data_IF_186676232378
#
_entry.id   IF_186676232378
#
_cell.length_a   1.000
_cell.length_b   1.000
_cell.length_c   1.000
_cell.angle_alpha   90.00
_cell.angle_beta   90.00
_cell.angle_gamma   90.00
#
_symmetry.space_group_name_H-M   'P 1'
#
loop_
_entity.id
_entity.type
_entity.pdbx_description
1 polymer ?
#
# COMPACT_ATOMS: atom_id res chain seq x y z
N UNK A 1 14.70 12.50 5.28
CA UNK A 1 14.39 13.78 3.65
C UNK A 1 13.22 12.15 2.40
N UNK A 2 12.45 13.77 1.78
CA UNK A 2 11.86 12.75 0.85
C UNK A 2 13.00 12.00 -0.10
N UNK A 3 12.06 10.63 -0.84
CA UNK A 3 12.73 10.39 -2.03
C UNK A 3 12.22 10.67 -3.47
N UNK A 4 13.26 10.32 -4.32
CA UNK A 4 11.89 10.67 -5.56
C UNK A 4 12.37 9.31 -6.61
N UNK A 5 11.09 9.56 -7.62
CA UNK A 5 10.75 8.61 -7.82
C UNK A 5 10.26 8.82 -9.57
N UNK A 6 10.77 7.65 -10.52
CA UNK A 6 10.50 7.84 -11.97
C UNK A 6 9.26 6.48 -12.37
N UNK A 7 8.24 6.72 -13.19
CA UNK A 7 7.21 5.96 -13.25
C UNK A 7 7.02 5.79 -14.82
N UNK A 8 7.56 4.59 -15.71
CA UNK A 8 7.31 4.10 -16.62
C UNK A 8 5.59 3.57 -16.72
N UNK A 9 4.83 4.21 -17.21
CA UNK A 9 3.61 3.78 -17.21
C UNK A 9 2.81 4.33 -18.49
N UNK A 10 3.20 3.80 -19.43
CA UNK A 10 2.61 4.34 -20.74
C UNK A 10 1.32 3.90 -21.06
N UNK A 11 0.79 2.85 -20.52
CA UNK A 11 -0.18 1.53 -21.26
C UNK A 11 -1.79 2.20 -20.14
N UNK A 12 -0.78 3.19 -19.21
CA UNK A 12 -1.90 3.04 -17.69
C UNK A 12 -1.98 4.60 -17.40
N UNK A 13 -1.40 5.62 -18.09
CA UNK A 13 -1.33 6.69 -17.43
C UNK A 13 -2.56 7.80 -17.72
N UNK A 14 -3.19 7.32 -18.08
CA UNK A 14 -4.84 7.98 -18.41
C UNK A 14 -5.35 7.53 -17.35
N UNK A 15 -5.42 6.28 -16.52
CA UNK A 15 -6.09 5.93 -15.57
C UNK A 15 -5.40 6.17 -14.13
N UNK A 16 -4.11 6.43 -13.93
CA UNK A 16 -3.36 6.57 -12.69
C UNK A 16 -3.11 7.72 -12.63
N UNK A 17 -3.14 8.65 -13.90
CA UNK A 17 -3.34 9.99 -13.41
C UNK A 17 -4.92 10.62 -13.58
N UNK A 18 -6.01 10.37 -13.85
CA UNK A 18 -7.55 10.54 -13.51
C UNK A 18 -7.55 9.59 -12.21
N UNK A 19 -7.34 9.00 -11.76
CA UNK A 19 -7.39 8.48 -10.30
C UNK A 19 -6.28 8.69 -9.36
N UNK A 20 -6.04 9.58 -9.87
CA UNK A 20 -5.15 10.01 -8.54
C UNK A 20 -3.56 8.78 -7.71
N UNK A 21 -3.31 8.17 -8.63
CA UNK A 21 -2.32 6.56 -8.01
C UNK A 21 -1.73 6.11 -9.13
N UNK A 22 -0.79 5.47 -8.59
CA UNK A 22 -0.08 4.04 -8.93
C UNK A 22 -0.40 2.54 -8.63
N UNK A 23 -0.61 1.86 -9.66
CA UNK A 23 -1.02 -0.03 -9.53
C UNK A 23 0.31 -0.51 -10.34
N UNK A 24 0.75 -1.39 -9.20
CA UNK A 24 1.51 -2.76 -10.04
C UNK A 24 0.96 -3.61 -9.53
N UNK A 25 0.85 -5.28 -10.18
CA UNK A 25 0.90 -6.30 -9.36
C UNK A 25 2.26 -6.76 -8.45
N UNK A 26 1.94 -7.45 -7.14
CA UNK A 26 2.82 -7.84 -6.01
C UNK A 26 4.05 -8.39 -7.01
N UNK A 27 3.76 -9.06 -7.64
CA UNK A 27 4.87 -9.84 -8.73
C UNK A 27 4.93 -10.14 -9.80
N UNK A 28 5.60 -10.74 -10.45
CA UNK A 28 5.90 -10.62 -12.01
C UNK A 28 5.32 -11.88 -12.30
N UNK A 29 4.36 -12.27 -13.67
CA UNK A 29 3.31 -13.39 -13.98
C UNK A 29 4.07 -14.73 -13.83
N UNK A 30 5.26 -14.67 -13.76
CA UNK A 30 5.82 -16.22 -13.18
C UNK A 30 6.52 -16.22 -12.00
N UNK A 31 5.48 -15.41 -10.92
CA UNK A 31 5.57 -15.07 -9.08
C UNK A 31 6.85 -14.56 -8.82
N UNK A 32 7.70 -14.52 -9.67
CA UNK A 32 8.84 -13.77 -9.25
C UNK A 32 9.10 -12.29 -8.58
N UNK A 33 9.99 -11.95 -7.81
CA UNK A 33 9.99 -10.76 -7.21
C UNK A 33 10.22 -9.66 -8.05
N UNK A 34 9.81 -8.38 -7.86
CA UNK A 34 10.14 -7.33 -9.27
C UNK A 34 10.76 -5.97 -7.83
N UNK A 35 11.86 -5.90 -7.88
CA UNK A 35 12.38 -4.42 -7.43
C UNK A 35 11.64 -3.61 -7.66
N UNK A 36 11.11 -3.03 -8.60
CA UNK A 36 9.88 -2.10 -9.44
C UNK A 36 8.54 -2.26 -8.89
N UNK A 37 8.04 -3.32 -8.48
CA UNK A 37 7.48 -3.65 -7.46
C UNK A 37 7.45 -3.15 -5.90
N UNK A 38 8.44 -3.79 -5.69
CA UNK A 38 8.00 -3.68 -4.21
C UNK A 38 8.91 -2.06 -3.52
N UNK A 39 9.27 -1.08 -5.08
CA UNK A 39 9.95 0.28 -4.90
C UNK A 39 7.93 1.02 -4.42
N UNK A 40 6.64 0.57 -4.75
CA UNK A 40 5.73 1.09 -4.58
C UNK A 40 5.51 1.02 -2.78
N UNK A 41 5.89 -0.28 -2.37
CA UNK A 41 6.05 -0.16 -0.95
C UNK A 41 7.16 0.71 -0.01
N UNK A 42 8.16 0.69 -0.51
CA UNK A 42 9.30 1.64 -0.22
C UNK A 42 9.41 3.49 -0.33
N UNK A 43 7.85 3.97 -1.13
CA UNK A 43 8.21 5.02 -1.66
C UNK A 43 6.79 5.34 -0.07
N UNK A 44 7.15 6.68 0.30
CA UNK A 44 6.77 7.21 1.57
C UNK A 44 6.32 8.37 1.49
N UNK A 45 4.91 9.12 1.65
CA UNK A 45 4.18 10.35 1.61
C UNK A 45 5.26 11.13 1.94
N UNK A 46 5.09 12.59 0.73
CA UNK A 46 6.04 13.11 0.44
C UNK A 46 7.41 12.94 -0.68
N UNK A 47 7.03 12.02 -0.45
CA UNK A 47 7.95 11.67 -2.00
C UNK A 47 7.89 12.28 -3.28
N UNK A 48 8.82 12.36 -4.07
CA UNK A 48 8.14 13.40 -5.34
C UNK A 48 8.50 12.15 -6.60
N UNK A 49 7.41 12.13 -7.82
CA UNK A 49 7.55 10.84 -8.36
C UNK A 49 7.26 11.76 -10.04
N UNK A 50 7.93 11.48 -11.01
CA UNK A 50 7.68 12.18 -12.62
C UNK A 50 7.25 11.01 -13.07
N UNK A 51 5.95 11.23 -13.68
CA UNK A 51 4.95 10.78 -15.09
C UNK A 51 5.92 10.57 -16.24
N UNK A 52 6.36 9.02 -16.37
CA UNK A 52 6.96 9.32 -17.76
C UNK A 52 6.22 8.23 -18.44
N UNK A 53 5.37 8.81 -20.04
CA UNK A 53 4.85 7.86 -20.88
C UNK A 53 4.92 8.42 -22.34
N UNK A 54 4.82 7.90 -23.15
CA UNK A 54 4.95 8.30 -24.85
C UNK A 54 6.49 8.74 -24.86
N UNK A 55 7.24 8.90 -24.31
CA UNK A 55 8.91 9.99 -24.42
C UNK A 55 8.89 11.13 -24.09
N UNK A 56 7.35 11.44 -23.23
CA UNK A 56 7.38 12.75 -22.49
C UNK A 56 7.31 12.27 -20.77
N UNK A 57 7.08 13.72 -20.07
CA UNK A 57 7.01 13.76 -18.44
C UNK A 57 5.94 14.91 -18.99
N UNK A 58 4.74 14.57 -18.24
CA UNK A 58 3.71 15.42 -18.28
C UNK A 58 3.06 15.62 -17.02
N UNK A 59 3.63 14.78 -16.47
CA UNK A 59 3.18 15.38 -14.55
C UNK A 59 4.44 15.10 -13.09
N UNK A 60 4.03 15.72 -12.28
CA UNK A 60 4.80 15.57 -10.93
C UNK A 60 3.81 15.32 -10.22
N UNK A 61 3.91 13.76 -9.35
CA UNK A 61 3.34 13.47 -8.59
C UNK A 61 3.73 13.68 -7.15
N UNK A 62 2.71 13.90 -6.39
CA UNK A 62 3.18 13.54 -4.64
C UNK A 62 2.86 12.82 -4.09
N UNK A 63 3.76 11.66 -3.41
CA UNK A 63 2.65 10.53 -2.63
C UNK A 63 2.09 10.83 -1.52
N UNK A 64 0.97 10.83 -1.12
CA UNK A 64 0.19 10.99 -0.45
C UNK A 64 0.19 10.21 1.29
N UNK A 65 0.38 9.09 0.68
CA UNK A 65 -0.18 7.98 1.54
C UNK A 65 1.06 6.76 0.94
N UNK A 66 1.09 6.16 2.25
CA UNK A 66 1.96 4.43 2.32
C UNK A 66 0.90 3.34 1.43
N UNK A 67 1.58 3.11 0.41
CA UNK A 67 1.31 2.01 -0.64
C UNK A 67 0.24 1.28 0.23
N UNK A 68 -0.73 0.54 -0.39
CA UNK A 68 -2.07 -0.61 0.64
C UNK A 68 -2.12 -1.63 -0.46
N UNK A 69 -2.68 -2.99 -0.43
CA UNK A 69 -3.26 -3.77 -1.52
C UNK A 69 -4.29 -3.21 -1.46
N UNK A 70 -4.64 -3.47 -2.82
CA UNK A 70 -6.33 -3.44 -3.56
C UNK A 70 -6.20 -4.11 -4.44
N UNK A 71 -7.40 -4.37 -5.21
CA UNK A 71 -7.72 -4.98 -5.90
C UNK A 71 -7.07 -3.78 -7.60
N UNK A 72 -7.00 -5.45 -8.68
CA UNK A 72 -6.73 -4.43 -9.77
C UNK A 72 -7.96 -3.24 -10.40
N UNK A 73 -7.75 -2.09 -10.41
CA UNK A 73 -8.85 -0.77 -11.07
C UNK A 73 -9.50 -2.31 -12.19
N UNK A 74 -10.82 -1.78 -12.22
CA UNK A 74 -12.09 -2.60 -13.14
C UNK A 74 -11.59 -2.10 -14.73
N UNK A 75 -11.31 -0.39 -14.63
CA UNK A 75 -11.01 0.43 -15.87
C UNK A 75 -9.87 -0.08 -16.78
N UNK A 76 -8.76 -0.82 -16.26
CA UNK A 76 -7.82 -1.21 -17.24
C UNK A 76 -7.98 -2.03 -18.33
N UNK A 77 -9.20 -2.63 -18.12
CA UNK A 77 -9.45 -3.16 -19.63
C UNK A 77 -8.64 -4.79 -19.67
N UNK A 78 -8.42 -4.40 -20.83
CA UNK A 78 -7.36 -5.74 -21.44
C UNK A 78 -6.06 -5.20 -21.46
N UNK A 79 -5.52 -4.38 -20.79
CA UNK A 79 -4.42 -3.59 -20.03
C UNK A 79 -4.00 -4.56 -19.08
N UNK A 80 -3.43 -5.46 -18.83
CA UNK A 80 -3.15 -6.21 -18.16
C UNK A 80 -3.49 -7.72 -17.34
N UNK A 81 -4.13 -7.98 -19.23
CA UNK A 81 -5.18 -9.40 -18.51
C UNK A 81 -4.23 -10.36 -18.01
N UNK A 82 -3.03 -10.21 -18.28
CA UNK A 82 -2.23 -11.10 -17.15
C UNK A 82 -1.83 -11.09 -15.86
N UNK A 83 -1.87 -9.72 -15.28
CA UNK A 83 -2.02 -9.87 -14.11
C UNK A 83 -2.62 -9.63 -12.91
N UNK A 84 -2.38 -9.81 -11.64
CA UNK A 84 -2.74 -10.57 -10.48
C UNK A 84 -4.31 -9.57 -10.39
N UNK A 85 -5.11 -10.36 -9.47
CA UNK A 85 -6.13 -9.36 -9.07
C UNK A 85 -5.98 -8.73 -7.57
N UNK A 86 -4.94 -8.84 -7.30
CA UNK A 86 -4.58 -8.03 -5.76
C UNK A 86 -3.07 -7.99 -5.91
N UNK A 87 -3.33 -6.01 -5.74
CA UNK A 87 -1.96 -5.34 -6.04
C UNK A 87 -1.48 -4.51 -4.99
N UNK A 88 -0.32 -3.93 -5.21
CA UNK A 88 -0.14 -2.22 -4.85
C UNK A 88 -0.42 -1.28 -5.58
N UNK A 89 -1.41 -0.76 -4.79
CA UNK A 89 -1.73 0.89 -4.86
C UNK A 89 -1.16 2.49 -3.96
N UNK A 90 -0.80 3.01 -4.63
CA UNK A 90 0.13 4.12 -3.72
C UNK A 90 -0.55 5.31 -4.48
N UNK A 91 -1.09 5.65 -3.69
CA UNK A 91 -1.95 7.22 -3.73
C UNK A 91 -1.10 8.35 -4.02
N UNK A 92 -0.93 9.33 -4.90
CA UNK A 92 -0.38 10.25 -6.05
C UNK A 92 -1.21 11.26 -6.27
N UNK A 93 -1.11 12.60 -5.73
CA UNK A 93 -1.40 13.49 -6.05
C UNK A 93 -0.63 14.26 -7.18
N UNK A 94 -1.56 14.05 -8.27
CA UNK A 94 -0.32 14.65 -9.50
C UNK A 94 -0.96 16.01 -9.83
N UNK A 95 -0.04 16.76 -10.51
CA UNK A 95 0.26 18.03 -11.03
C UNK A 95 0.63 18.16 -12.25
N UNK A 96 -0.02 18.50 -13.42
CA UNK A 96 0.26 18.60 -14.80
C UNK A 96 1.51 19.57 -14.45
N UNK A 97 2.31 19.36 -16.14
CA UNK A 97 3.48 20.32 -15.86
C UNK A 97 3.12 21.44 -17.06
N UNK A 98 3.17 22.53 -17.21
CA UNK A 98 2.56 23.68 -18.40
C UNK A 98 3.22 23.49 -19.35
N UNK A 99 5.00 23.07 -19.13
CA UNK A 99 5.29 22.57 -20.29
C UNK A 99 6.17 21.43 -19.75
N UNK A 100 5.83 20.21 -20.46
CA UNK A 100 6.14 18.91 -21.12
C UNK A 100 7.57 18.87 -21.42
N UNK A 101 7.81 18.02 -20.77
CA UNK A 101 9.63 17.55 -20.92
C UNK A 101 9.92 16.62 -21.75
N UNK A 102 10.73 16.25 -22.77
CA UNK A 102 11.28 14.88 -23.32
C UNK A 102 12.79 14.94 -22.95
N UNK A 103 12.67 13.84 -22.28
CA UNK A 103 13.94 13.73 -21.35
C UNK A 103 15.04 13.14 -21.83
N UNK A 104 14.86 13.29 -23.71
CA UNK A 104 16.00 12.71 -24.74
C UNK A 104 16.50 13.98 -24.57
N UNK A 105 15.94 14.99 -24.99
CA UNK A 105 16.29 16.46 -24.93
C UNK A 105 17.26 17.35 -24.00
N UNK A 106 17.25 16.35 -23.17
CA UNK A 106 18.34 16.59 -22.07
C UNK A 106 19.17 15.10 -21.44
N UNK A 107 19.56 14.81 -22.53
CA UNK A 107 20.17 13.30 -22.47
C UNK A 107 21.76 13.55 -22.10
N UNK A 108 22.23 14.90 -22.18
CA UNK A 108 23.55 15.01 -21.50
C UNK A 108 23.78 15.46 -20.56
N UNK A 109 22.76 16.27 -19.83
CA UNK A 109 22.54 16.24 -18.36
C UNK A 109 22.06 14.97 -17.40
N UNK A 110 21.06 13.98 -18.25
CA UNK A 110 20.39 12.90 -17.46
C UNK A 110 21.50 11.91 -17.48
N UNK A 111 22.29 11.57 -18.19
CA UNK A 111 23.03 10.37 -18.47
C UNK A 111 23.81 10.36 -17.18
N UNK A 112 24.70 11.39 -16.54
CA UNK A 112 25.35 10.99 -15.57
C UNK A 112 24.51 10.56 -14.51
N UNK A 113 23.52 11.04 -14.44
CA UNK A 113 22.49 11.10 -12.88
C UNK A 113 21.60 10.14 -12.91
N UNK A 114 21.72 9.14 -13.94
CA UNK A 114 20.67 7.90 -13.99
C UNK A 114 21.54 7.27 -13.16
N UNK A 115 20.94 5.78 -12.84
CA UNK A 115 21.70 4.77 -11.63
C UNK A 115 22.20 3.65 -12.70
N UNK A 116 23.34 3.28 -12.29
CA UNK A 116 23.72 2.24 -13.41
C UNK A 116 22.92 0.87 -13.19
N UNK A 117 22.43 0.05 -12.01
CA UNK A 117 21.26 -0.21 -11.94
C UNK A 117 19.79 -0.04 -11.71
N UNK A 118 18.72 -0.98 -12.51
CA UNK A 118 17.44 -0.42 -12.28
C UNK A 118 17.40 1.04 -13.02
N UNK A 119 18.19 1.85 -13.87
CA UNK A 119 17.79 2.97 -14.52
C UNK A 119 15.92 2.74 -15.15
N UNK A 120 15.23 3.57 -14.61
CA UNK A 120 14.09 4.02 -15.07
C UNK A 120 14.36 4.01 -16.86
N UNK A 121 15.07 4.28 -17.35
CA UNK A 121 15.22 5.32 -18.80
C UNK A 121 16.55 5.26 -19.51
N UNK A 122 16.55 5.11 -20.54
CA UNK A 122 18.27 5.60 -21.55
C UNK A 122 18.05 6.16 -22.08
N UNK A 123 18.81 7.10 -21.65
CA UNK A 123 19.32 8.60 -21.80
C UNK A 123 19.62 8.89 -23.89
N UNK A 124 20.17 7.74 -24.38
CA UNK A 124 20.77 7.90 -25.76
C UNK A 124 19.60 7.64 -26.69
N UNK A 125 18.88 6.30 -25.95
CA UNK A 125 17.68 5.65 -26.87
C UNK A 125 16.72 6.77 -26.49
N UNK A 126 16.43 7.56 -25.99
CA UNK A 126 14.79 8.35 -25.42
C UNK A 126 13.86 7.60 -24.91
N UNK A 127 14.05 6.10 -24.41
CA UNK A 127 12.82 5.40 -24.50
C UNK A 127 13.21 4.70 -22.31
N UNK A 128 11.66 4.31 -22.12
CA UNK A 128 11.60 3.67 -20.53
C UNK A 128 12.23 2.66 -20.51
N UNK A 129 13.24 1.73 -20.04
CA UNK A 129 13.74 0.44 -19.79
C UNK A 129 12.27 -0.40 -19.73
N UNK A 130 12.25 -1.26 -20.50
CA UNK A 130 11.26 -2.57 -20.35
C UNK A 130 11.80 -3.36 -18.70
N UNK A 131 9.83 -3.22 -18.43
CA UNK A 131 9.97 -3.73 -16.86
C UNK A 131 10.00 -2.86 -16.00
N UNK A 132 11.08 -1.71 -16.38
CA UNK A 132 10.57 -0.73 -14.81
C UNK A 132 9.69 0.05 -14.55
N UNK A 133 9.29 -0.23 -13.78
CA UNK A 133 7.63 0.66 -13.30
C UNK A 133 8.03 1.73 -12.79
N UNK A 134 8.34 1.47 -11.25
CA UNK A 134 8.48 2.67 -10.47
C UNK A 134 10.42 2.55 -10.19
N UNK A 135 11.40 3.28 -10.57
CA UNK A 135 12.50 3.31 -10.37
C UNK A 135 12.63 4.41 -9.45
N UNK A 136 13.42 3.69 -8.52
CA UNK A 136 14.62 5.23 -7.33
C UNK A 136 15.30 6.06 -8.73
N UNK A 137 15.45 7.50 -8.43
CA UNK A 137 16.00 8.54 -9.05
C UNK A 137 16.94 9.45 -8.00
N UNK A 138 18.02 10.04 -8.39
CA UNK A 138 18.44 11.06 -7.53
C UNK A 138 17.89 12.43 -7.74
N UNK A 139 17.71 13.85 -6.53
CA UNK A 139 17.14 14.46 -6.23
C UNK A 139 17.55 15.25 -7.92
N UNK A 140 18.80 15.10 -8.32
CA UNK A 140 19.21 15.72 -9.47
C UNK A 140 18.46 15.35 -10.82
N UNK A 141 18.16 14.53 -11.15
CA UNK A 141 17.31 14.15 -12.11
C UNK A 141 15.99 14.80 -11.91
N UNK A 142 15.46 14.85 -10.72
CA UNK A 142 13.58 15.67 -10.61
C UNK A 142 13.86 16.68 -10.97
N UNK A 143 15.12 17.90 -10.42
CA UNK A 143 15.48 19.19 -10.24
C UNK A 143 15.66 19.45 -11.98
N UNK A 144 16.46 18.57 -12.66
CA UNK A 144 16.78 18.95 -13.93
C UNK A 144 15.48 19.33 -14.44
N UNK A 145 14.97 17.76 -14.41
CA UNK A 145 13.35 18.02 -15.14
C UNK A 145 12.30 19.24 -14.80
N UNK A 146 12.39 19.05 -13.50
CA UNK A 146 11.43 20.25 -13.29
C UNK A 146 11.60 21.67 -13.82
N UNK A 147 12.99 22.07 -13.59
CA UNK A 147 14.05 23.26 -13.99
C UNK A 147 13.50 23.47 -15.09
N UNK A 148 13.53 22.79 -16.48
CA UNK A 148 13.13 22.96 -17.41
C UNK A 148 11.75 22.69 -17.72
N UNK A 149 11.07 22.15 -16.99
CA UNK A 149 9.68 22.52 -17.07
C UNK A 149 9.37 24.16 -16.29
N UNK A 150 9.96 24.35 -15.70
CA UNK A 150 9.60 26.22 -15.45
C UNK A 150 8.48 25.76 -13.77
N UNK A 151 9.11 24.79 -12.71
CA UNK A 151 8.73 24.30 -11.87
C UNK A 151 9.78 23.59 -10.62
N UNK A 152 9.41 24.73 -9.56
CA UNK A 152 10.07 24.69 -8.53
C UNK A 152 9.74 23.53 -7.57
N UNK A 153 10.54 22.76 -7.30
CA UNK A 153 10.41 21.12 -6.14
C UNK A 153 9.70 21.41 -5.03
N UNK A 154 9.93 22.70 -4.24
CA UNK A 154 9.19 23.13 -3.16
C UNK A 154 7.87 23.18 -3.61
N UNK A 155 7.28 23.74 -4.90
CA UNK A 155 6.09 24.15 -4.85
C UNK A 155 4.79 22.98 -5.70
N UNK A 156 5.93 21.80 -6.00
CA UNK A 156 5.45 20.58 -6.29
C UNK A 156 4.73 19.84 -5.13
N UNK A 157 5.18 20.26 -3.51
CA UNK A 157 5.53 19.66 -2.71
C UNK A 157 4.54 20.27 -1.79
N UNK A 158 4.28 21.83 -2.07
CA UNK A 158 3.10 22.24 -1.42
C UNK A 158 1.89 21.85 -1.79
N UNK A 159 0.94 21.57 -1.22
CA UNK A 159 -0.47 20.92 -1.16
C UNK A 159 -1.05 20.38 -0.44
N UNK A 160 -2.08 20.04 0.24
CA UNK A 160 -2.76 19.30 1.25
C UNK A 160 -2.60 17.88 0.64
N UNK A 161 -1.89 16.94 1.11
CA UNK A 161 -2.16 15.49 1.38
C UNK A 161 -3.86 14.90 1.35
N UNK A 162 -4.15 14.04 0.70
CA UNK A 162 -5.56 13.52 1.20
C UNK A 162 -5.23 12.49 2.04
N UNK A 163 -6.31 12.43 3.58
CA UNK A 163 -5.82 11.39 4.69
C UNK A 163 -5.69 10.33 4.00
N UNK A 164 -5.02 9.50 5.14
CA UNK A 164 -5.21 7.50 4.51
C UNK A 164 -6.33 7.24 4.64
N UNK A 165 -7.36 7.48 5.83
CA UNK A 165 -8.66 6.87 5.65
C UNK A 165 -9.62 7.29 4.13
N UNK A 166 -9.31 9.08 3.40
CA UNK A 166 -10.33 9.01 2.56
C UNK A 166 -9.79 8.28 1.98
N UNK A 167 -8.56 7.83 1.02
CA UNK A 167 -7.90 6.97 -0.13
C UNK A 167 -8.56 5.72 0.52
N UNK A 168 -7.91 4.97 1.44
CA UNK A 168 -8.52 3.53 1.65
C UNK A 168 -10.19 3.67 1.53
N UNK A 169 -11.29 4.44 2.19
CA UNK A 169 -12.25 4.50 2.09
C UNK A 169 -13.18 4.51 0.58
N UNK A 170 -12.21 4.97 -0.15
CA UNK A 170 -12.57 5.29 -1.79
C UNK A 170 -12.26 3.20 -2.51
N UNK A 171 -11.37 2.83 -2.14
CA UNK A 171 -11.43 1.97 -2.62
C UNK A 171 -11.88 0.79 -2.02
N UNK A 172 -12.42 0.95 -1.03
CA UNK A 172 -13.31 0.12 -0.29
C UNK A 172 -14.52 -0.07 -0.58
N UNK A 173 -15.31 1.25 -0.80
CA UNK A 173 -16.43 1.58 -1.79
C UNK A 173 -16.73 0.94 -2.92
N UNK A 174 -15.91 1.27 -3.64
CA UNK A 174 -15.10 0.49 -5.12
C UNK A 174 -15.41 -0.84 -5.14
N UNK A 175 -14.79 -1.88 -4.14
CA UNK A 175 -14.85 -3.35 -4.16
C UNK A 175 -16.39 -3.83 -3.86
N UNK A 176 -16.87 -2.37 -2.53
CA UNK A 176 -18.54 -2.75 -2.15
C UNK A 176 -19.74 -2.51 -3.42
N UNK A 177 -19.14 -1.23 -4.08
CA UNK A 177 -19.73 -1.63 -5.44
C UNK A 177 -20.04 -2.59 -6.20
N UNK A 178 -18.47 -3.70 -6.52
CA UNK A 178 -18.44 -4.40 -7.16
C UNK A 178 -18.96 -5.77 -7.02
N UNK A 179 -19.29 -6.04 -5.51
CA UNK A 179 -19.71 -6.73 -4.92
C UNK A 179 -21.41 -6.91 -5.16
N UNK A 180 -22.09 -5.35 -4.50
CA UNK A 180 -23.01 -5.29 -4.75
C UNK A 180 -23.62 -5.70 -6.06
N UNK A 181 -23.39 -5.21 -7.40
CA UNK A 181 -23.59 -5.09 -8.86
C UNK A 181 -23.36 -6.41 -9.44
N UNK A 182 -22.82 -7.77 -8.33
CA UNK A 182 -22.52 -9.18 -9.14
C UNK A 182 -23.86 -9.63 -8.65
N UNK A 183 -24.42 -9.90 -9.83
CA UNK A 183 -25.58 -10.78 -10.06
C UNK A 183 -25.62 -12.08 -9.85
N UNK A 184 -24.66 -12.73 -9.61
CA UNK A 184 -24.08 -14.53 -9.60
C UNK A 184 -23.56 -14.86 -8.10
N UNK A 185 -23.77 -13.61 -7.85
CA UNK A 185 -23.84 -14.09 -5.16
C UNK A 185 -25.47 -13.51 -5.42
N UNK A 186 -25.74 -14.84 -4.77
CA UNK A 186 -27.27 -14.38 -3.84
C UNK A 186 -27.23 -13.11 -3.09
N UNK A 187 -28.63 -12.08 -3.14
CA UNK A 187 -28.59 -11.12 -2.47
C UNK A 187 -28.15 -10.65 -1.16
N UNK A 188 -28.84 -12.19 -0.33
CA UNK A 188 -28.42 -12.24 1.31
C UNK A 188 -26.77 -12.23 1.40
N UNK A 189 -26.11 -13.09 0.67
CA UNK A 189 -24.71 -13.42 0.28
C UNK A 189 -24.22 -11.77 0.23
N UNK A 190 -24.42 -11.21 -0.99
CA UNK A 190 -24.06 -9.58 -0.78
C UNK A 190 -23.89 -9.06 0.57
N UNK A 191 -24.94 -8.63 0.82
CA UNK A 191 -25.47 -7.87 2.08
C UNK A 191 -24.35 -8.42 3.40
N UNK A 192 -24.25 -9.72 3.37
CA UNK A 192 -23.44 -10.17 4.46
C UNK A 192 -21.52 -9.94 4.27
N UNK A 193 -21.37 -10.04 3.18
CA UNK A 193 -20.05 -9.33 2.49
C UNK A 193 -20.02 -8.02 2.92
N UNK A 194 -20.70 -7.32 2.57
CA UNK A 194 -20.72 -5.93 2.52
C UNK A 194 -21.15 -5.44 4.33
N UNK A 195 -21.59 -6.06 5.01
CA UNK A 195 -21.77 -5.95 6.77
C UNK A 195 -19.92 -6.37 7.08
N UNK A 196 -19.24 -7.33 6.58
CA UNK A 196 -18.25 -7.96 6.99
C UNK A 196 -16.97 -6.54 6.84
N UNK A 197 -17.15 -5.49 6.05
CA UNK A 197 -16.60 -4.87 5.65
C UNK A 197 -16.47 -3.97 6.96
N UNK A 198 -17.51 -3.49 7.89
CA UNK A 198 -17.39 -3.02 8.78
C UNK A 198 -17.53 -3.41 10.20
N UNK A 199 -17.19 -4.84 10.01
CA UNK A 199 -16.76 -5.86 11.13
C UNK A 199 -17.88 -6.21 11.94
N UNK A 200 -19.25 -6.47 10.74
CA UNK A 200 -20.33 -6.96 11.30
C UNK A 200 -20.89 -8.08 10.92
N UNK A 201 -22.40 -8.37 11.02
CA UNK A 201 -23.26 -9.59 10.46
C UNK A 201 -22.64 -10.95 11.03
N UNK A 202 -22.57 -11.87 10.18
CA UNK A 202 -21.66 -12.92 10.17
C UNK A 202 -20.80 -13.27 10.08
N UNK A 203 -19.61 -12.26 9.64
CA UNK A 203 -18.31 -12.17 9.87
C UNK A 203 -17.78 -11.95 11.35
N UNK A 204 -18.88 -10.70 12.11
CA UNK A 204 -18.24 -10.81 13.66
C UNK A 204 -18.72 -11.95 14.00
N UNK A 205 -19.49 -12.85 13.89
CA UNK A 205 -19.96 -13.58 14.80
C UNK A 205 -19.43 -15.22 14.84
N UNK A 206 -18.85 -15.62 13.53
CA UNK A 206 -17.84 -16.04 13.32
C UNK A 206 -16.21 -15.86 13.75
N UNK A 207 -15.51 -14.59 13.90
CA UNK A 207 -14.43 -13.96 14.64
C UNK A 207 -15.00 -14.46 16.40
N UNK A 208 -15.83 -13.74 16.77
CA UNK A 208 -16.44 -14.43 17.82
C UNK A 208 -16.50 -15.48 18.64
N UNK A 209 -16.23 -16.65 17.62
CA UNK A 209 -16.62 -18.02 18.03
C UNK A 209 -14.46 -18.01 18.06
N UNK A 210 -13.87 -17.79 17.44
CA UNK A 210 -12.07 -17.59 17.81
C UNK A 210 -11.63 -17.17 18.15
N UNK A 211 -11.99 -15.61 18.56
CA UNK A 211 -11.39 -14.38 19.28
C UNK A 211 -12.38 -13.60 20.71
N UNK A 212 -12.09 -14.29 21.84
CA UNK A 212 -13.02 -13.60 22.81
C UNK A 212 -12.98 -12.56 23.24
N UNK A 213 -11.72 -11.80 23.46
CA UNK A 213 -10.95 -10.49 23.33
C UNK A 213 -9.94 -9.90 22.94
N UNK A 214 -9.89 -8.64 23.58
CA UNK A 214 -8.50 -8.52 22.41
C UNK A 214 -7.28 -8.83 22.85
N UNK A 215 -6.30 -9.09 21.86
CA UNK A 215 -5.47 -10.02 21.65
C UNK A 215 -3.99 -8.76 22.74
N UNK A 216 -4.44 -7.51 22.32
CA UNK A 216 -3.28 -6.98 23.11
C UNK A 216 -3.95 -6.69 24.80
N UNK A 217 -5.02 -6.01 24.82
CA UNK A 217 -5.49 -5.55 25.81
C UNK A 217 -6.39 -6.65 26.90
N UNK A 218 -6.78 -7.62 26.12
CA UNK A 218 -7.37 -8.58 27.43
C UNK A 218 -8.93 -7.94 27.66
N UNK A 219 -9.11 -6.94 27.22
CA UNK A 219 -10.65 -6.34 26.96
C UNK A 219 -11.72 -7.18 26.23
N UNK A 220 -12.59 -7.85 27.15
CA UNK A 220 -13.46 -8.74 26.26
C UNK A 220 -15.27 -7.95 26.33
N UNK A 221 -15.36 -6.94 26.23
CA UNK A 221 -16.69 -6.07 26.56
C UNK A 221 -16.66 -6.14 24.73
N UNK A 222 -17.84 -6.59 24.68
CA UNK A 222 -18.29 -6.81 22.88
C UNK A 222 -18.47 -5.38 22.50
N UNK A 223 -18.98 -4.39 23.31
CA UNK A 223 -19.12 -3.01 22.85
C UNK A 223 -17.82 -2.34 22.80
N UNK A 224 -16.88 -2.37 23.18
CA UNK A 224 -15.42 -1.97 22.94
C UNK A 224 -14.89 -2.68 21.81
N UNK A 225 -15.25 -3.70 21.29
CA UNK A 225 -14.34 -4.53 20.33
C UNK A 225 -14.76 -4.53 18.66
N UNK A 226 -14.03 -3.78 17.95
CA UNK A 226 -14.20 -4.24 16.86
C UNK A 226 -13.52 -5.67 16.11
N UNK A 227 -14.25 -6.37 14.99
CA UNK A 227 -13.94 -7.43 14.54
C UNK A 227 -13.15 -6.67 13.12
N UNK A 228 -11.75 -6.95 13.15
CA UNK A 228 -10.58 -6.54 12.19
C UNK A 228 -10.35 -7.94 11.13
N UNK A 229 -10.23 -7.25 9.76
CA UNK A 229 -9.55 -8.61 9.53
C UNK A 229 -8.35 -8.56 8.88
N UNK A 230 -7.70 -9.66 9.30
CA UNK A 230 -6.35 -10.16 8.96
C UNK A 230 -6.17 -9.76 7.45
N UNK A 231 -6.54 -10.41 6.89
CA UNK A 231 -6.71 -10.00 5.30
C UNK A 231 -7.73 -9.32 5.04
N UNK A 232 -7.21 -7.74 4.43
CA UNK A 232 -7.93 -6.95 4.50
C UNK A 232 -9.26 -7.37 2.98
N UNK A 233 -10.31 -6.95 4.09
CA UNK A 233 -11.45 -7.27 3.16
C UNK A 233 -11.98 -6.90 1.79
N UNK A 234 -11.07 -5.97 1.03
CA UNK A 234 -11.26 -5.30 -0.38
C UNK A 234 -10.09 -6.22 -1.35
N UNK A 235 -9.03 -6.89 -0.41
CA UNK A 235 -8.18 -7.59 -0.96
C UNK A 235 -8.69 -9.69 -0.78
N UNK A 236 -9.38 -9.65 -0.38
CA UNK A 236 -10.65 -10.82 -0.13
C UNK A 236 -11.29 -10.92 -1.66
N UNK A 237 -10.19 -12.46 -1.93
CA UNK A 237 -11.09 -12.95 -3.50
C UNK A 237 -11.90 -13.82 -3.17
N UNK A 238 -12.74 -13.80 -2.54
CA UNK A 238 -13.65 -14.71 -2.03
C UNK A 238 -14.78 -14.64 -0.92
N UNK A 239 -16.21 -14.59 -0.94
CA UNK A 239 -17.09 -14.43 0.42
C UNK A 239 -16.85 -15.07 1.14
N UNK A 240 -15.98 -16.49 0.63
CA UNK A 240 -15.38 -16.90 1.85
C UNK A 240 -14.32 -16.62 2.61
N UNK A 241 -13.59 -15.79 2.44
CA UNK A 241 -12.53 -15.22 3.00
C UNK A 241 -12.65 -13.77 3.86
N UNK A 242 -14.09 -13.48 2.69
CA UNK A 242 -14.72 -12.33 3.94
C UNK A 242 -15.39 -12.09 4.53
N UNK A 243 -15.78 -13.34 5.11
CA UNK A 243 -16.50 -14.10 6.31
C UNK A 243 -16.26 -15.19 6.95
N UNK A 244 -14.90 -15.52 6.81
CA UNK A 244 -13.83 -16.60 7.29
C UNK A 244 -13.46 -15.82 9.05
N UNK A 245 -13.93 -16.60 9.81
CA UNK A 245 -13.44 -16.02 11.67
C UNK A 245 -12.42 -16.46 11.64
N UNK A 246 -11.48 -17.10 11.21
CA UNK A 246 -10.09 -17.24 11.42
C UNK A 246 -9.60 -16.22 10.04
N UNK A 247 -10.16 -15.38 9.61
CA UNK A 247 -9.52 -14.29 8.78
C UNK A 247 -9.87 -12.98 9.45
N UNK A 248 -10.45 -13.15 11.01
CA UNK A 248 -10.09 -11.72 12.09
C UNK A 248 -9.86 -11.40 13.68
N UNK A 249 -9.72 -10.92 13.73
CA UNK A 249 -9.16 -10.83 15.46
C UNK A 249 -10.12 -9.56 15.82
N UNK A 250 -10.47 -9.69 17.26
CA UNK A 250 -11.92 -9.19 18.16
C UNK A 250 -10.64 -7.83 18.77
N UNK A 251 -10.81 -6.82 18.21
CA UNK A 251 -9.23 -5.37 18.58
C UNK A 251 -10.68 -4.26 19.14
N UNK A 252 -9.31 -3.71 20.10
CA UNK A 252 -10.00 -2.36 20.70
C UNK A 252 -10.15 -1.38 19.46
N UNK A 253 -10.95 -0.17 19.18
CA UNK A 253 -10.50 0.67 18.05
C UNK A 253 -9.21 1.65 17.84
N UNK A 254 -8.15 1.57 18.89
CA UNK A 254 -7.22 1.76 18.31
C UNK A 254 -5.84 0.94 17.96
N UNK A 255 -6.32 -0.15 18.43
CA UNK A 255 -5.89 -1.44 17.86
C UNK A 255 -5.82 -1.58 17.04
N UNK A 256 -6.94 -1.62 16.37
CA UNK A 256 -7.73 -2.25 15.47
C UNK A 256 -6.43 -1.16 14.75
N UNK A 257 -6.95 0.54 14.67
CA UNK A 257 -6.86 1.90 13.88
C UNK A 257 -4.81 1.30 13.32
N UNK A 258 -4.26 0.52 14.16
CA UNK A 258 -2.97 0.35 14.35
C UNK A 258 -2.12 -0.71 13.17
N UNK A 259 -3.34 -1.72 13.50
CA UNK A 259 -3.27 -3.28 12.46
C UNK A 259 -3.71 -3.08 11.36
N UNK A 260 -4.70 -2.30 11.14
CA UNK A 260 -5.20 -2.39 9.60
C UNK A 260 -4.27 -1.23 8.46
N UNK A 261 -3.52 -0.43 9.37
CA UNK A 261 -2.63 0.71 8.81
C UNK A 261 -1.24 -0.24 8.67
N UNK A 262 -1.08 -1.45 9.36
CA UNK A 262 0.29 -1.99 9.10
C UNK A 262 1.45 -1.36 10.14
N UNK A 263 1.01 -0.73 11.29
CA UNK A 263 1.88 -0.17 12.14
C UNK A 263 2.23 -1.28 12.95
N UNK A 264 1.68 -1.87 13.30
CA UNK A 264 1.79 -3.52 13.97
C UNK A 264 1.26 -4.71 13.21
N UNK A 265 1.87 -5.98 13.36
CA UNK A 265 1.09 -6.93 13.07
C UNK A 265 1.60 -7.89 14.32
N UNK A 266 1.28 -9.85 13.89
CA UNK A 266 1.79 -10.53 14.87
C UNK A 266 2.56 -11.62 13.92
N UNK A 267 3.14 -12.33 15.17
CA UNK A 267 4.00 -14.02 14.64
C UNK A 267 2.98 -15.08 14.82
N UNK A 268 3.12 -15.73 14.32
CA UNK A 268 2.60 -17.37 14.57
C UNK A 268 2.64 -17.37 15.79
N UNK A 269 3.78 -17.17 16.74
CA UNK A 269 3.73 -17.77 18.17
C UNK A 269 3.16 -16.41 19.36
N UNK A 270 2.54 -15.25 18.57
CA UNK A 270 1.74 -14.59 19.29
C UNK A 270 2.68 -12.74 19.48
N UNK A 271 3.93 -13.04 19.46
CA UNK A 271 4.74 -12.28 19.17
C UNK A 271 4.11 -11.07 18.33
N UNK A 272 4.23 -9.68 19.18
CA UNK A 272 3.60 -8.68 18.31
C UNK A 272 4.92 -8.22 17.67
N UNK A 273 4.72 -7.53 16.69
CA UNK A 273 5.62 -6.77 15.25
C UNK A 273 5.16 -5.59 15.50
N UNK A 274 6.29 -4.42 15.55
CA UNK A 274 5.92 -2.88 15.70
C UNK A 274 6.77 -2.45 14.01
N UNK A 275 5.99 -1.95 13.74
CA UNK A 275 6.58 -0.86 12.15
C UNK A 275 7.74 -0.02 13.18
N UNK A 276 8.79 0.16 12.38
CA UNK A 276 9.45 1.78 12.16
C UNK A 276 9.29 3.48 12.23
N UNK A 277 7.65 3.12 11.51
CA UNK A 277 6.84 3.97 11.72
C UNK A 277 6.47 4.95 12.46
N UNK A 278 6.17 3.67 13.39
CA UNK A 278 5.59 4.15 14.69
C UNK A 278 6.50 4.81 16.04
N UNK A 279 6.75 5.52 16.18
CA UNK A 279 7.22 6.20 16.94
C UNK A 279 7.36 5.80 18.97
N UNK A 280 8.60 5.03 18.98
CA UNK A 280 8.32 4.52 20.64
C UNK A 280 7.97 5.23 21.04
N UNK A 281 7.87 6.57 21.30
CA UNK A 281 7.10 7.70 22.41
C UNK A 281 5.60 7.20 22.05
N UNK A 282 5.63 7.20 20.84
CA UNK A 282 3.57 6.19 20.77
C UNK A 282 3.54 4.91 21.26
N UNK A 283 4.09 4.24 21.04
CA UNK A 283 3.76 2.64 21.27
C UNK A 283 4.02 2.93 23.17
N UNK A 284 4.60 3.81 24.03
CA UNK A 284 4.38 3.91 25.26
C UNK A 284 3.12 4.51 25.39
N UNK A 285 2.78 5.56 25.17
CA UNK A 285 1.44 6.13 25.00
C UNK A 285 0.20 5.44 25.24
N UNK A 286 0.42 4.65 23.69
CA UNK A 286 -0.56 3.58 23.37
C UNK A 286 -0.66 2.29 24.65
N UNK A 287 -0.18 2.17 25.65
CA UNK A 287 0.05 1.27 26.40
C UNK A 287 0.95 -0.05 26.40
N UNK A 288 1.29 -0.08 24.99
CA UNK A 288 1.87 -1.40 24.37
C UNK A 288 3.33 -1.97 24.82
N UNK A 289 3.91 -1.74 25.58
CA UNK A 289 5.04 -1.55 26.05
C UNK A 289 5.33 -2.96 26.66
N UNK A 290 4.26 -3.11 27.65
CA UNK A 290 4.20 -4.71 28.34
C UNK A 290 3.53 -5.58 26.95
N UNK A 291 2.51 -5.55 26.15
CA UNK A 291 2.56 -6.11 25.41
C UNK A 291 3.36 -6.72 24.49
N UNK A 292 4.89 -5.97 24.02
CA UNK A 292 5.55 -6.23 23.35
C UNK A 292 6.63 -7.23 24.18
N UNK A 293 6.45 -7.50 25.07
CA UNK A 293 7.57 -8.37 25.91
C UNK A 293 6.86 -9.37 26.77
N UNK A 294 5.65 -9.49 25.64
CA UNK A 294 4.76 -11.33 26.58
C UNK A 294 3.93 -12.10 25.03
N UNK A 295 3.94 -13.01 24.71
CA UNK A 295 3.00 -13.32 23.44
C UNK A 295 1.50 -13.01 23.88
N UNK A 296 0.78 -12.87 23.17
CA UNK A 296 -0.88 -13.02 23.20
C UNK A 296 -1.17 -13.64 22.94
N UNK A 297 -0.89 -15.07 22.69
CA UNK A 297 -1.10 -16.70 22.65
C UNK A 297 -0.95 -16.81 21.25
N UNK A 298 -1.15 -18.04 21.44
CA UNK A 298 -0.76 -19.05 19.73
C UNK A 298 -1.84 -18.84 18.65
N UNK A 299 -1.77 -18.37 18.09
CA UNK A 299 -2.93 -18.47 16.49
C UNK A 299 -3.12 -19.85 16.34
N UNK A 300 -4.47 -19.85 15.52
CA UNK A 300 -4.41 -21.60 14.59
C UNK A 300 -3.31 -21.11 13.80
N UNK A 301 -3.26 -22.33 12.99
CA UNK A 301 -2.90 -22.55 11.44
C UNK A 301 -4.21 -22.10 10.39
N UNK A 302 -5.69 -21.82 10.45
CA UNK A 302 -6.27 -21.00 9.72
C UNK A 302 -5.83 -19.34 9.47
N UNK A 303 -5.49 -18.72 10.90
CA UNK A 303 -5.29 -17.40 11.31
C UNK A 303 -3.78 -17.51 10.91
N UNK A 304 -2.61 -17.92 11.34
CA UNK A 304 -1.48 -18.02 10.62
C UNK A 304 -1.13 -17.80 9.65
N UNK A 305 -1.97 -18.79 8.12
CA UNK A 305 -2.25 -18.62 6.49
C UNK A 305 -2.68 -16.82 6.35
N UNK A 306 -3.91 -16.10 7.05
CA UNK A 306 -4.24 -14.59 6.97
C UNK A 306 -2.61 -14.08 7.48
N UNK A 307 -2.34 -14.16 8.56
CA UNK A 307 -1.12 -13.19 9.01
C UNK A 307 -0.01 -13.26 8.90
N UNK A 308 0.51 -14.53 7.50
CA UNK A 308 1.61 -14.72 7.01
C UNK A 308 1.22 -13.49 5.67
N UNK A 309 -0.10 -13.35 5.12
CA UNK A 309 -0.30 -12.57 4.28
C UNK A 309 -0.61 -11.13 4.82
N UNK A 310 -0.54 -10.76 5.98
CA UNK A 310 -0.66 -9.44 6.56
C UNK A 310 0.57 -8.98 7.19
N UNK A 311 1.33 -10.07 7.39
CA UNK A 311 3.36 -9.74 7.37
C UNK A 311 3.78 -9.31 6.17
N UNK A 312 3.17 -9.55 5.28
CA UNK A 312 3.82 -9.95 3.96
C UNK A 312 3.81 -8.40 2.91
N UNK A 313 2.22 -8.09 3.46
CA UNK A 313 1.63 -7.51 2.03
C UNK A 313 0.89 -6.14 3.01
N UNK A 314 0.38 -6.04 3.98
CA UNK A 314 0.10 -5.15 4.75
C UNK A 314 1.27 -4.09 6.22
N UNK A 315 1.83 -5.23 6.51
CA UNK A 315 2.75 -4.39 7.82
C UNK A 315 3.60 -3.51 6.75
N UNK A 316 3.89 -2.45 7.46
CA UNK A 316 4.88 -1.51 7.10
C UNK A 316 6.45 -1.89 7.57
N UNK A 317 7.09 -2.78 6.81
CA UNK A 317 8.38 -2.83 7.22
C UNK A 317 9.54 -1.51 6.92
N UNK A 318 10.28 -1.18 7.58
CA UNK A 318 11.68 -0.64 6.92
C UNK A 318 12.52 -1.61 6.17
N UNK A 319 12.43 -1.34 4.43
CA UNK A 319 13.14 -2.13 3.76
C UNK A 319 14.60 -0.83 4.17
N UNK A 320 15.56 -1.29 5.26
CA UNK A 320 16.68 -0.69 5.75
C UNK A 320 17.48 -2.19 5.40
N UNK A 321 18.73 -2.64 4.42
CA UNK A 321 19.13 -3.04 3.63
C UNK A 321 20.34 -3.33 5.82
N UNK A 322 19.71 -2.87 6.21
CA UNK A 322 21.08 -2.64 7.43
C UNK A 322 20.25 -2.71 8.82
N UNK A 323 19.23 -1.95 8.74
CA UNK A 323 18.76 -2.03 10.47
C UNK A 323 18.34 -3.23 10.82
N UNK A 324 18.58 -4.04 12.03
CA UNK A 324 18.82 -4.99 12.56
C UNK A 324 18.78 -3.95 13.49
N UNK A 325 18.31 -2.97 14.35
CA UNK A 325 17.92 -2.46 15.41
C UNK A 325 16.92 -3.27 16.29
N UNK A 326 17.84 -3.69 17.11
CA UNK A 326 17.22 -4.70 18.37
C UNK A 326 17.21 -3.48 19.48
N UNK A 327 15.83 -3.35 19.76
CA UNK A 327 15.83 -1.98 20.87
C UNK A 327 16.26 -3.12 22.17
N UNK A 328 17.36 -2.48 22.58
CA UNK A 328 17.70 -3.17 23.49
C UNK A 328 17.26 -1.68 25.00
N UNK A 329 16.43 -2.25 25.72
CA UNK A 329 15.95 -1.57 26.54
C UNK A 329 17.16 -1.10 27.44
N UNK A 330 17.09 0.32 28.37
CA UNK A 330 18.34 0.86 28.62
C UNK A 330 19.29 0.27 29.84
#
# INVERSE_FOLDING_TARGET
MPQYWWVNHKQTVRQEIGGGYLWSPKQENNGARSQFYENMRIANPGDVVLSFANTWIRHVGVVEAHCVTAPKPGHFGASGAYWAQDGWWLPIRWTPLSQPVRPRDLADELAPLLPRKHSPFNAIRGTGNQKAYLARVERAVIETILGRAGLALEAVQAGENRSFEQLVEALDDEAERAITQDLTIAETERLEQVKARRGQGRFRANVSVMEKACRITGISNPDLLTASHIKPWRSCTTGTERLDGNNGLMLVPHIDRLFDRGLISFQDDGRILVSPLLAFADVQRLGLTSALEESVGLFTSGQAVYLKYHREFVFLREDRPEARVRFKAP
#
